data_IF_107288421453
#
_entry.id   IF_107288421453
#
_cell.length_a   1.000
_cell.length_b   1.000
_cell.length_c   1.000
_cell.angle_alpha   90.00
_cell.angle_beta   90.00
_cell.angle_gamma   90.00
#
_symmetry.space_group_name_H-M   'P 1'
#
loop_
_entity.id
_entity.type
_entity.pdbx_description
1 polymer ?
#
# COMPACT_ATOMS: atom_id res chain seq x y z
N UNK A 1 -0.51 6.21 13.45
CA UNK A 1 -1.43 5.44 12.40
C UNK A 1 -0.52 4.82 11.43
N UNK A 2 -0.69 4.08 10.59
CA UNK A 2 -0.07 3.59 9.56
C UNK A 2 -0.51 3.75 8.29
N UNK A 3 -0.09 3.75 6.93
CA UNK A 3 -0.36 3.24 5.91
C UNK A 3 0.36 2.44 4.79
N UNK A 4 -0.34 1.57 3.90
CA UNK A 4 -0.53 0.74 3.07
C UNK A 4 0.84 -0.02 3.63
N UNK A 5 2.34 -0.25 3.37
CA UNK A 5 3.22 -0.65 4.49
C UNK A 5 3.72 -0.78 5.35
N UNK A 6 3.38 0.58 5.57
CA UNK A 6 3.61 1.23 7.60
C UNK A 6 2.30 0.65 8.07
N UNK A 7 1.45 0.02 7.65
CA UNK A 7 0.59 -0.76 8.28
C UNK A 7 0.90 -1.98 9.45
N UNK A 8 1.87 -2.58 8.41
CA UNK A 8 2.24 -3.88 9.33
C UNK A 8 3.30 -3.43 10.40
N UNK A 9 3.80 -2.45 9.86
CA UNK A 9 5.17 -2.29 10.50
C UNK A 9 4.65 -1.47 11.78
N UNK A 10 3.24 -0.34 11.46
CA UNK A 10 2.73 -0.09 13.09
C UNK A 10 1.71 -0.79 13.74
N UNK A 11 1.62 -2.31 13.26
CA UNK A 11 0.53 -3.29 13.85
C UNK A 11 1.40 -4.11 14.96
N UNK A 12 2.96 -4.15 14.35
CA UNK A 12 3.61 -5.38 14.75
C UNK A 12 4.52 -4.33 16.10
N UNK A 13 4.58 -2.99 15.80
CA UNK A 13 4.87 -2.36 16.99
C UNK A 13 4.29 -2.01 17.87
N UNK A 14 2.78 -1.82 17.45
CA UNK A 14 1.42 -1.85 18.53
C UNK A 14 1.57 -3.19 19.62
N UNK A 15 1.63 -4.23 18.37
CA UNK A 15 1.20 -6.11 19.40
C UNK A 15 2.32 -6.03 20.49
N UNK A 16 3.99 -5.29 20.02
CA UNK A 16 5.36 -5.61 20.73
C UNK A 16 4.97 -4.71 21.75
N UNK A 17 4.57 -3.39 21.51
CA UNK A 17 4.48 -2.15 22.56
C UNK A 17 2.76 -1.66 22.71
N UNK A 18 2.29 -2.62 23.70
CA UNK A 18 1.06 -2.10 23.61
C UNK A 18 0.70 -0.69 24.53
N UNK A 19 1.23 -0.58 25.26
CA UNK A 19 1.79 0.27 26.42
C UNK A 19 2.21 1.32 25.92
N UNK A 20 2.81 1.49 24.81
CA UNK A 20 3.21 3.05 23.66
C UNK A 20 1.54 3.59 22.79
N UNK A 21 0.35 2.67 23.23
CA UNK A 21 -0.24 3.22 21.90
C UNK A 21 -1.40 3.38 22.52
N UNK A 22 -2.57 4.70 22.45
CA UNK A 22 -3.62 4.89 22.83
C UNK A 22 -4.62 4.26 21.78
N UNK A 23 -4.25 4.20 20.54
CA UNK A 23 -4.98 4.08 19.23
C UNK A 23 -3.92 3.56 18.15
N UNK A 24 -4.72 3.05 17.49
CA UNK A 24 -3.91 2.14 15.98
C UNK A 24 -4.86 2.76 14.94
N UNK A 25 -4.74 3.11 13.73
CA UNK A 25 -5.52 3.44 12.82
C UNK A 25 -4.91 3.28 11.41
N UNK A 26 -5.54 2.40 10.67
CA UNK A 26 -4.74 1.41 9.64
C UNK A 26 -5.38 2.31 7.96
N UNK A 27 -4.80 2.64 7.77
CA UNK A 27 -5.28 3.04 6.21
C UNK A 27 -4.86 2.23 5.12
N UNK A 28 -5.51 1.64 4.10
CA UNK A 28 -5.17 0.94 3.00
C UNK A 28 -4.03 -0.28 3.68
N UNK A 29 -4.97 -0.97 4.97
CA UNK A 29 -4.02 -2.24 5.80
C UNK A 29 -3.90 -3.30 4.87
N UNK A 30 -3.15 -3.83 5.14
CA UNK A 30 -2.37 -4.61 4.90
C UNK A 30 -2.53 -5.63 5.77
N UNK A 31 -2.99 -6.98 5.49
CA UNK A 31 -3.57 -8.46 6.53
C UNK A 31 -2.24 -9.38 6.17
N UNK A 32 -2.41 -9.70 4.70
CA UNK A 32 -1.61 -10.90 4.16
C UNK A 32 -0.81 -10.78 2.84
N UNK A 33 0.53 -10.49 3.23
CA UNK A 33 1.10 -10.08 1.79
C UNK A 33 0.68 -10.92 1.07
N UNK A 34 1.37 -12.26 0.93
CA UNK A 34 1.39 -13.25 0.06
C UNK A 34 -0.39 -12.93 -0.27
N UNK A 35 -1.56 -13.39 -0.10
CA UNK A 35 -3.26 -13.49 0.09
C UNK A 35 -2.80 -12.34 -1.18
N UNK A 36 -2.48 -10.56 -0.47
CA UNK A 36 -2.93 -9.40 -1.32
C UNK A 36 -1.95 -9.64 -2.37
N UNK A 37 -0.60 -10.30 -3.04
CA UNK A 37 0.15 -10.37 -3.96
C UNK A 37 -0.65 -11.40 -5.06
N UNK A 38 -1.40 -12.07 -4.62
CA UNK A 38 -1.79 -13.24 -5.51
C UNK A 38 -3.06 -12.68 -5.85
N UNK A 39 -4.03 -11.98 -5.38
CA UNK A 39 -5.44 -11.70 -5.74
C UNK A 39 -4.92 -10.20 -6.97
N UNK A 40 -3.91 -9.40 -6.73
CA UNK A 40 -3.57 -8.48 -7.79
C UNK A 40 -2.53 -9.42 -8.55
N UNK A 41 -1.91 -10.18 -8.83
CA UNK A 41 -1.25 -11.26 -10.03
C UNK A 41 -2.26 -11.63 -10.81
N UNK A 42 -3.58 -12.07 -10.40
CA UNK A 42 -4.60 -12.90 -10.81
C UNK A 42 -5.42 -11.55 -11.72
N UNK A 43 -5.68 -10.65 -10.82
CA UNK A 43 -6.69 -9.45 -11.45
C UNK A 43 -5.77 -9.14 -12.63
N UNK A 44 -4.27 -8.72 -12.66
CA UNK A 44 -3.68 -8.54 -13.72
C UNK A 44 -4.26 -9.14 -14.98
N UNK A 45 -3.82 -10.64 -15.17
CA UNK A 45 -4.00 -11.55 -15.70
C UNK A 45 -5.45 -11.97 -16.42
N UNK A 46 -6.46 -11.56 -15.68
CA UNK A 46 -7.46 -11.66 -16.12
C UNK A 46 -7.60 -10.47 -17.08
N UNK A 47 -7.30 -9.04 -16.38
CA UNK A 47 -8.13 -7.84 -17.41
C UNK A 47 -7.08 -7.83 -18.62
N UNK A 48 -5.31 -8.62 -18.27
CA UNK A 48 -5.42 -8.52 -19.77
C UNK A 48 -5.53 -9.36 -20.69
N UNK A 49 -6.24 -10.71 -20.24
CA UNK A 49 -6.60 -11.52 -21.13
C UNK A 49 -8.42 -11.13 -21.53
N UNK A 50 -8.90 -10.47 -20.73
CA UNK A 50 -9.94 -9.64 -21.60
C UNK A 50 -9.64 -8.85 -22.28
N UNK A 51 -8.93 -8.03 -22.42
CA UNK A 51 -8.61 -7.09 -23.58
C UNK A 51 -7.80 -7.48 -24.36
N UNK A 52 -7.09 -8.36 -24.32
CA UNK A 52 -6.04 -9.14 -25.54
C UNK A 52 -4.92 -8.68 -26.04
N UNK A 53 -4.54 -8.03 -24.14
CA UNK A 53 -3.18 -7.41 -24.31
C UNK A 53 -2.01 -8.69 -24.10
N UNK A 54 -1.51 -9.05 -25.15
CA UNK A 54 -0.74 -10.07 -25.17
C UNK A 54 0.51 -9.75 -24.25
N UNK A 55 1.30 -8.49 -24.60
CA UNK A 55 2.45 -8.52 -23.76
C UNK A 55 2.19 -8.53 -22.54
N UNK A 56 1.25 -7.72 -22.14
CA UNK A 56 0.75 -7.57 -20.78
C UNK A 56 0.69 -9.53 -19.92
N UNK A 57 0.27 -10.17 -20.99
CA UNK A 57 0.39 -12.00 -20.01
C UNK A 57 1.38 -12.27 -20.29
N UNK A 58 2.31 -12.31 -21.55
CA UNK A 58 3.94 -12.78 -21.42
C UNK A 58 4.67 -11.97 -20.27
N UNK A 59 4.39 -11.22 -19.94
CA UNK A 59 5.66 -10.22 -19.10
C UNK A 59 5.21 -10.76 -17.55
N UNK A 60 3.97 -10.79 -17.72
CA UNK A 60 3.50 -11.47 -16.38
C UNK A 60 3.91 -12.86 -15.89
N UNK A 61 3.73 -13.73 -17.17
CA UNK A 61 4.32 -15.19 -17.00
C UNK A 61 5.92 -14.81 -16.80
N UNK A 62 6.76 -14.27 -16.84
CA UNK A 62 8.36 -14.38 -16.77
C UNK A 62 8.40 -14.32 -15.36
N UNK A 63 7.10 -13.67 -14.51
CA UNK A 63 7.39 -13.38 -13.16
C UNK A 63 6.35 -14.31 -12.81
N UNK A 64 6.11 -15.72 -13.31
CA UNK A 64 5.23 -16.77 -12.61
C UNK A 64 6.24 -17.89 -11.81
N UNK A 65 6.08 -18.74 -10.75
CA UNK A 65 4.64 -18.78 -10.37
C UNK A 65 4.67 -17.10 -8.94
N UNK A 66 4.24 -16.35 -9.30
CA UNK A 66 4.52 -15.37 -8.44
C UNK A 66 4.78 -15.23 -7.38
N UNK A 67 3.77 -16.18 -6.15
CA UNK A 67 4.24 -16.61 -4.65
C UNK A 67 4.54 -17.58 -4.59
N UNK A 68 4.98 -18.80 -5.29
CA UNK A 68 5.58 -19.94 -5.18
C UNK A 68 6.55 -20.03 -4.20
N UNK A 69 7.54 -21.14 -4.03
CA UNK A 69 9.01 -21.60 -3.51
C UNK A 69 9.64 -20.34 -3.66
N UNK A 70 9.54 -19.35 -4.66
CA UNK A 70 10.48 -18.40 -4.95
C UNK A 70 10.35 -16.96 -4.73
N UNK A 71 11.60 -16.38 -4.13
CA UNK A 71 11.49 -15.37 -2.98
C UNK A 71 11.12 -14.16 -3.92
N UNK A 72 10.23 -13.17 -3.10
CA UNK A 72 9.47 -12.07 -3.81
C UNK A 72 10.69 -11.19 -4.10
N UNK A 73 11.21 -11.02 -5.19
CA UNK A 73 12.08 -9.98 -5.72
C UNK A 73 11.71 -8.55 -5.79
N UNK A 74 12.35 -7.79 -6.12
CA UNK A 74 11.93 -6.57 -6.54
C UNK A 74 11.27 -6.13 -7.65
N UNK A 75 12.57 -6.93 -8.89
CA UNK A 75 12.02 -6.55 -10.08
C UNK A 75 10.39 -7.60 -10.01
N UNK A 76 9.95 -8.43 -9.52
CA UNK A 76 9.07 -9.49 -9.70
C UNK A 76 7.95 -8.44 -8.84
N UNK A 77 8.08 -8.17 -8.24
CA UNK A 77 7.16 -7.02 -7.33
C UNK A 77 6.75 -5.69 -8.11
N UNK A 78 8.20 -4.67 -8.68
CA UNK A 78 7.82 -3.90 -10.05
C UNK A 78 6.59 -4.55 -11.16
N UNK A 79 7.52 -5.22 -11.90
CA UNK A 79 6.52 -6.24 -13.03
C UNK A 79 5.08 -5.73 -12.85
N UNK A 80 5.23 -6.48 -11.18
CA UNK A 80 3.81 -6.82 -11.00
C UNK A 80 2.22 -5.44 -10.73
N UNK A 81 3.65 -4.60 -10.05
CA UNK A 81 2.68 -3.51 -10.05
C UNK A 81 2.59 -2.68 -11.39
N UNK A 82 3.36 -2.62 -12.15
CA UNK A 82 3.36 -1.81 -13.26
C UNK A 82 2.44 -2.39 -13.88
N UNK A 83 2.14 -3.40 -14.01
CA UNK A 83 0.53 -3.80 -14.64
C UNK A 83 -0.91 -3.83 -13.79
N UNK A 84 -0.71 -3.92 -12.24
CA UNK A 84 -1.69 -3.54 -11.32
C UNK A 84 -1.89 -2.39 -11.86
N UNK A 85 -1.19 -1.44 -11.68
CA UNK A 85 -1.66 0.09 -11.89
C UNK A 85 -2.30 0.53 -13.16
N UNK A 86 -1.79 -0.29 -14.28
CA UNK A 86 -2.24 -0.08 -15.62
C UNK A 86 -4.02 -0.41 -15.73
N UNK A 87 -4.22 -1.42 -15.07
CA UNK A 87 -5.49 -1.83 -15.07
C UNK A 87 -6.38 -1.60 -13.81
N UNK A 88 -5.74 -0.36 -13.26
CA UNK A 88 -6.87 0.71 -12.53
C UNK A 88 -6.71 -0.26 -10.97
N UNK A 89 -5.90 -1.80 -10.93
CA UNK A 89 -5.87 -2.29 -9.46
C UNK A 89 -5.08 -1.87 -8.06
N UNK A 90 -4.62 -0.67 -8.09
CA UNK A 90 -3.66 0.03 -7.05
C UNK A 90 -4.60 1.46 -6.22
N UNK A 91 -5.80 1.77 -7.50
CA UNK A 91 -6.71 2.96 -6.42
C UNK A 91 -7.75 2.50 -7.07
N UNK A 92 -8.96 2.89 -6.24
CA UNK A 92 -10.11 2.44 -6.13
C UNK A 92 -11.18 3.41 -6.65
N UNK A 93 -10.12 4.95 -7.17
CA UNK A 93 -10.98 5.98 -7.56
C UNK A 93 -10.54 6.68 -8.29
N UNK A 94 -8.98 7.00 -8.45
CA UNK A 94 -8.51 8.13 -9.53
C UNK A 94 -7.19 7.14 -9.83
N UNK A 95 -6.70 7.67 -10.81
CA UNK A 95 -5.12 6.89 -11.78
C UNK A 95 -4.41 8.22 -10.56
N UNK A 96 -3.84 7.06 -9.66
CA UNK A 96 -2.66 7.91 -9.12
C UNK A 96 -1.47 7.85 -9.07
N UNK A 97 -1.05 7.37 -10.44
CA UNK A 97 0.10 6.78 -11.24
C UNK A 97 1.24 8.11 -11.01
N UNK A 98 0.68 9.25 -11.48
CA UNK A 98 0.80 11.07 -11.53
C UNK A 98 1.71 11.25 -9.81
N UNK A 99 1.13 11.01 -8.66
CA UNK A 99 1.30 10.86 -7.55
C UNK A 99 2.40 10.29 -7.01
N UNK A 100 3.05 9.14 -7.17
CA UNK A 100 3.84 8.37 -6.77
C UNK A 100 5.03 8.44 -7.69
N UNK A 101 5.08 8.94 -8.60
CA UNK A 101 6.51 9.45 -9.85
C UNK A 101 6.48 11.15 -9.22
N UNK A 102 5.64 11.74 -9.12
CA UNK A 102 5.92 13.47 -9.36
C UNK A 102 5.43 14.30 -8.04
N UNK A 103 4.87 13.70 -6.75
CA UNK A 103 4.65 14.21 -5.57
C UNK A 103 6.42 14.81 -5.41
N UNK A 104 6.69 16.21 -5.25
CA UNK A 104 7.54 16.39 -4.62
C UNK A 104 7.72 16.15 -3.08
N UNK A 105 9.00 15.79 -2.81
CA UNK A 105 9.27 15.28 -1.76
C UNK A 105 9.18 16.61 -0.67
N UNK A 106 8.55 16.90 -0.20
CA UNK A 106 8.12 18.08 0.75
C UNK A 106 9.19 17.94 1.76
N UNK A 107 10.26 18.88 1.88
CA UNK A 107 11.17 18.87 2.78
C UNK A 107 10.39 19.37 3.84
N UNK A 108 10.62 18.14 5.05
CA UNK A 108 10.32 18.52 6.25
C UNK A 108 10.17 19.73 6.54
N UNK A 109 9.24 20.08 7.04
CA UNK A 109 8.61 21.38 7.39
C UNK A 109 9.09 21.48 8.84
N UNK A 110 10.19 22.25 8.83
CA UNK A 110 11.25 22.98 9.63
C UNK A 110 10.62 24.31 11.21
N UNK A 111 9.01 24.00 10.86
CA UNK A 111 8.07 24.88 11.51
C UNK A 111 7.76 23.23 12.76
N UNK A 112 7.92 23.79 13.83
CA UNK A 112 7.67 23.21 15.12
C UNK A 112 6.22 23.13 15.15
N UNK A 113 5.53 21.83 15.18
CA UNK A 113 4.11 22.36 15.31
C UNK A 113 3.62 23.21 16.42
N UNK A 114 3.02 24.10 16.66
CA UNK A 114 2.35 24.88 18.22
C UNK A 114 1.54 23.76 18.69
N UNK A 115 1.47 22.97 19.53
CA UNK A 115 0.70 22.49 20.25
C UNK A 115 -0.13 23.14 20.37
N UNK A 116 -1.68 23.62 19.77
CA UNK A 116 -2.70 24.31 20.60
C UNK A 116 -2.99 23.50 21.51
N UNK A 117 -2.82 24.32 23.16
CA UNK A 117 -3.33 23.45 24.23
C UNK A 117 -4.94 23.06 24.30
N UNK A 118 -6.07 21.74 24.14
CA UNK A 118 -7.18 22.05 24.04
C UNK A 118 -7.21 21.87 25.54
N UNK A 119 -7.71 22.97 25.90
CA UNK A 119 -8.81 23.07 27.47
C UNK A 119 -9.74 22.59 27.33
N UNK A 120 -10.02 21.18 28.26
CA UNK A 120 -11.30 20.99 28.10
C UNK A 120 -12.39 21.86 29.03
N UNK A 121 -13.02 22.59 28.27
CA UNK A 121 -14.18 23.13 29.08
C UNK A 121 -15.25 21.94 29.75
N UNK A 122 -15.12 21.83 30.69
CA UNK A 122 -15.63 21.05 31.56
C UNK A 122 -16.87 21.79 32.67
N UNK A 123 -18.10 22.42 32.22
CA UNK A 123 -19.23 22.42 32.73
C UNK A 123 -20.10 21.22 33.52
N UNK A 124 -19.69 20.86 34.69
CA UNK A 124 -20.59 20.24 35.45
C UNK A 124 -22.21 20.91 36.05
N UNK A 125 -22.89 20.13 35.81
CA UNK A 125 -24.44 21.45 36.77
C UNK A 125 -24.11 21.39 38.16
#
# INVERSE_FOLDING_TARGET
MGHSWGTIVAMHAALKRPDLFSAYVGIGQVIDVHENERISFNYVLQQAKAVGNQAAVEEMMTIAPYLGDQPLTRERIVTARKWAQHYGGLSAYRDNSFYYYRAPVSRPSTATPSVARVTPAISLP
#
